data_IF_279457552539
#
_entry.id   IF_279457552539
#
_cell.length_a   1.000
_cell.length_b   1.000
_cell.length_c   1.000
_cell.angle_alpha   90.00
_cell.angle_beta   90.00
_cell.angle_gamma   90.00
#
_symmetry.space_group_name_H-M   'P 1'
#
loop_
_entity.id
_entity.type
_entity.pdbx_description
1 polymer ?
#
# COMPACT_ATOMS: atom_id res chain seq x y z
N UNK A 1 -2.04 -30.35 1.28
CA UNK A 1 -2.81 -29.25 2.27
C UNK A 1 -3.96 -28.60 1.45
N UNK A 2 -5.14 -28.71 1.69
CA UNK A 2 -6.39 -28.08 0.90
C UNK A 2 -5.96 -26.70 0.63
N UNK A 3 -6.07 -25.98 -0.30
CA UNK A 3 -5.54 -24.77 -1.22
C UNK A 3 -7.19 -24.15 -0.93
N UNK A 4 -7.56 -23.18 -0.27
CA UNK A 4 -8.79 -23.12 0.31
C UNK A 4 -8.68 -21.10 -0.37
N UNK A 5 -8.35 -21.10 -1.81
CA UNK A 5 -8.78 -20.06 -2.72
C UNK A 5 -9.99 -19.59 -2.79
N UNK A 6 -10.27 -18.51 -2.45
CA UNK A 6 -12.04 -17.48 -2.45
C UNK A 6 -12.16 -17.15 -3.71
N UNK A 7 -12.68 -18.13 -4.96
CA UNK A 7 -12.81 -17.44 -6.21
C UNK A 7 -14.01 -16.54 -6.16
N UNK A 8 -13.51 -15.11 -6.71
CA UNK A 8 -13.79 -13.72 -6.80
C UNK A 8 -14.51 -13.87 -8.54
N UNK A 9 -15.88 -14.31 -8.33
CA UNK A 9 -16.43 -14.58 -9.75
C UNK A 9 -16.92 -12.92 -10.07
N UNK A 10 -16.06 -12.41 -11.01
CA UNK A 10 -16.11 -11.27 -11.86
C UNK A 10 -17.71 -11.18 -12.43
N UNK A 11 -18.32 -9.93 -11.77
CA UNK A 11 -19.97 -10.09 -12.21
C UNK A 11 -19.82 -9.86 -14.01
N UNK A 12 -20.35 -10.86 -14.86
CA UNK A 12 -20.39 -10.46 -16.21
C UNK A 12 -21.51 -9.45 -16.87
N UNK A 13 -21.25 -8.17 -17.59
CA UNK A 13 -21.96 -7.68 -17.95
C UNK A 13 -21.40 -7.56 -19.72
N UNK A 14 -22.80 -7.52 -20.33
CA UNK A 14 -22.47 -7.50 -22.11
C UNK A 14 -21.81 -7.00 -22.57
N UNK A 15 -20.86 -7.77 -23.31
CA UNK A 15 -20.01 -7.12 -24.77
C UNK A 15 -19.11 -7.88 -25.20
N UNK A 16 -18.77 -8.61 -26.69
CA UNK A 16 -17.80 -9.39 -26.25
C UNK A 16 -16.20 -9.12 -26.32
N UNK A 17 -15.42 -9.33 -25.23
CA UNK A 17 -14.13 -8.85 -25.29
C UNK A 17 -13.42 -10.05 -24.73
N UNK A 18 -12.22 -10.21 -25.03
CA UNK A 18 -11.53 -11.63 -24.73
C UNK A 18 -11.11 -11.47 -22.92
N UNK A 19 -11.90 -12.58 -22.86
CA UNK A 19 -11.91 -12.43 -20.68
C UNK A 19 -10.93 -13.03 -20.53
N UNK A 20 -9.86 -12.68 -19.95
CA UNK A 20 -9.00 -12.74 -19.59
C UNK A 20 -9.67 -13.40 -17.93
N UNK A 21 -10.04 -14.45 -17.88
CA UNK A 21 -9.91 -15.02 -16.39
C UNK A 21 -8.86 -15.66 -15.74
N UNK A 22 -8.30 -14.03 -15.09
CA UNK A 22 -7.54 -14.41 -13.58
C UNK A 22 -7.49 -15.05 -12.69
N UNK A 23 -7.51 -16.24 -11.72
CA UNK A 23 -7.78 -16.61 -10.90
C UNK A 23 -6.99 -16.10 -9.86
N UNK A 24 -7.32 -15.22 -9.44
CA UNK A 24 -6.76 -13.96 -7.88
C UNK A 24 -6.68 -14.93 -7.03
N UNK A 25 -5.61 -15.38 -6.09
CA UNK A 25 -5.53 -15.86 -5.24
C UNK A 25 -5.56 -15.37 -4.15
N UNK A 26 -6.81 -16.08 -2.88
CA UNK A 26 -7.25 -14.96 -1.82
C UNK A 26 -5.62 -14.54 -1.00
N UNK A 27 -4.97 -15.03 -0.94
CA UNK A 27 -3.68 -14.42 -0.36
C UNK A 27 -2.67 -13.22 -1.30
N UNK A 28 -3.24 -13.24 -2.40
CA UNK A 28 -2.72 -12.03 -3.51
C UNK A 28 -3.80 -10.40 -3.06
N UNK A 29 -5.14 -11.35 -2.72
CA UNK A 29 -6.01 -10.00 -2.84
C UNK A 29 -5.78 -9.93 -1.49
N UNK A 30 -5.62 -10.23 -0.41
CA UNK A 30 -5.37 -9.94 1.06
C UNK A 30 -3.90 -9.23 1.00
N UNK A 31 -2.64 -9.25 0.44
CA UNK A 31 -1.71 -8.64 0.28
C UNK A 31 -2.10 -6.92 -0.29
N UNK A 32 -2.49 -7.11 -1.81
CA UNK A 32 -3.04 -5.83 -2.30
C UNK A 32 -3.86 -5.08 -1.32
N UNK A 33 -4.85 -5.53 -0.27
CA UNK A 33 -5.62 -4.88 0.81
C UNK A 33 -4.47 -3.88 1.90
N UNK A 34 -3.76 -5.22 2.16
CA UNK A 34 -2.09 -4.64 2.95
C UNK A 34 -1.78 -3.14 2.51
N UNK A 35 -0.86 -3.54 0.98
CA UNK A 35 -0.35 -2.73 0.49
C UNK A 35 -1.42 -1.39 0.19
N UNK A 36 -2.75 -1.23 0.10
CA UNK A 36 -3.54 -0.27 -0.35
C UNK A 36 -3.77 0.66 1.32
N UNK A 37 -3.78 -0.35 2.39
CA UNK A 37 -3.87 0.07 3.45
C UNK A 37 -2.13 0.85 4.24
N UNK A 38 -1.80 0.90 4.01
CA UNK A 38 -0.41 1.46 3.96
C UNK A 38 -0.28 2.51 2.91
N UNK A 39 -0.55 2.49 1.58
CA UNK A 39 -0.51 3.84 0.94
C UNK A 39 -1.46 4.79 1.77
N UNK A 40 -3.04 4.25 2.61
CA UNK A 40 -3.89 5.81 2.67
C UNK A 40 -3.04 5.85 4.03
N UNK A 41 -2.78 5.14 5.01
CA UNK A 41 -2.23 5.36 6.54
C UNK A 41 -1.12 6.51 6.22
N UNK A 42 0.12 6.20 5.14
CA UNK A 42 0.94 7.35 4.93
C UNK A 42 0.38 8.61 4.35
N UNK A 43 -1.03 8.45 3.95
CA UNK A 43 -1.40 9.75 3.66
C UNK A 43 -1.84 10.42 3.95
N UNK A 44 -2.75 9.90 5.32
CA UNK A 44 -3.23 10.09 6.27
C UNK A 44 -2.28 10.55 7.56
N UNK A 45 -1.24 9.72 7.57
CA UNK A 45 -0.16 10.50 8.93
C UNK A 45 0.64 11.37 8.16
N UNK A 46 0.85 12.18 6.90
CA UNK A 46 1.11 13.45 6.61
C UNK A 46 0.66 14.38 6.61
N UNK A 47 1.09 15.77 6.92
CA UNK A 47 0.54 17.01 6.97
C UNK A 47 0.75 17.63 5.85
N UNK A 48 -0.70 17.24 4.92
CA UNK A 48 -0.37 18.48 3.45
C UNK A 48 -1.43 18.98 3.53
N UNK A 49 -1.79 20.44 2.94
CA UNK A 49 -2.63 21.17 2.58
C UNK A 49 -3.98 21.25 2.25
N UNK A 50 -3.93 20.18 0.93
CA UNK A 50 -5.06 19.28 0.00
C UNK A 50 -5.88 18.65 0.50
N UNK A 51 -6.58 18.88 1.53
CA UNK A 51 -7.84 17.97 1.99
C UNK A 51 -8.44 17.51 0.40
N UNK A 52 -7.88 16.87 -0.30
CA UNK A 52 -9.31 15.66 -1.03
C UNK A 52 -9.93 14.63 -0.06
N UNK A 53 -11.19 15.36 -0.02
CA UNK A 53 -12.45 14.77 0.83
C UNK A 53 -12.66 13.24 0.08
N UNK A 54 -11.67 12.25 0.15
CA UNK A 54 -12.25 10.92 0.30
C UNK A 54 -13.20 10.62 1.35
N UNK A 55 -14.07 9.27 0.91
CA UNK A 55 -14.88 9.01 2.07
C UNK A 55 -14.38 9.08 3.70
N UNK A 56 -15.44 9.76 4.29
CA UNK A 56 -15.45 10.28 5.34
C UNK A 56 -15.07 8.43 6.31
N UNK A 57 -15.22 7.32 6.06
CA UNK A 57 -15.17 6.07 6.14
C UNK A 57 -13.84 6.41 6.43
N UNK A 58 -12.84 5.52 7.39
CA UNK A 58 -11.32 5.37 7.48
C UNK A 58 -10.89 3.93 6.60
N UNK A 59 -10.22 4.01 6.02
CA UNK A 59 -9.79 2.94 4.82
C UNK A 59 -9.44 1.30 6.29
N UNK A 60 -9.03 1.91 7.59
CA UNK A 60 -9.04 0.65 8.49
C UNK A 60 -8.97 1.38 9.86
N UNK A 61 -9.03 0.37 10.95
CA UNK A 61 -9.26 0.31 12.29
C UNK A 61 -8.00 1.40 12.87
N UNK A 62 -8.56 2.02 13.79
CA UNK A 62 -7.52 2.92 14.61
C UNK A 62 -6.49 2.15 15.81
N UNK A 63 -6.86 1.04 15.74
CA UNK A 63 -5.69 -0.18 15.81
C UNK A 63 -4.48 -1.04 15.19
N UNK A 64 -5.20 -0.92 13.94
CA UNK A 64 -4.68 -1.04 12.83
C UNK A 64 -3.40 0.26 12.36
N UNK A 65 -4.11 1.17 12.18
CA UNK A 65 -3.26 2.88 12.20
C UNK A 65 -2.51 2.93 13.14
N UNK A 66 -2.63 2.71 14.45
CA UNK A 66 -1.32 2.83 15.40
C UNK A 66 -0.35 1.70 15.74
N UNK A 67 -0.70 0.47 14.62
CA UNK A 67 0.48 -0.57 14.93
C UNK A 67 1.34 -0.35 13.50
N UNK A 68 0.92 0.34 12.35
CA UNK A 68 1.65 0.67 11.00
C UNK A 68 2.20 2.13 11.46
N UNK A 69 1.79 2.61 12.13
CA UNK A 69 2.29 4.19 12.66
C UNK A 69 3.98 4.78 12.08
N UNK A 70 4.63 3.47 12.83
CA UNK A 70 6.40 3.59 12.74
C UNK A 70 6.43 4.06 11.42
N UNK A 71 6.24 2.08 10.74
CA UNK A 71 6.31 2.30 9.04
C UNK A 71 5.73 3.24 8.04
N UNK A 72 4.51 3.86 8.86
CA UNK A 72 4.30 5.04 7.55
C UNK A 72 4.68 5.81 7.34
N UNK A 73 4.87 6.85 9.28
CA UNK A 73 5.97 7.57 9.75
C UNK A 73 7.28 7.95 8.59
N UNK A 74 8.24 6.41 8.32
CA UNK A 74 9.46 6.09 7.82
C UNK A 74 9.10 6.67 5.94
N UNK A 75 7.94 6.42 5.51
CA UNK A 75 7.57 6.02 4.02
C UNK A 75 7.14 8.06 3.85
N UNK A 76 6.12 8.38 4.65
CA UNK A 76 5.96 9.48 4.80
C UNK A 76 6.77 10.54 5.19
N UNK A 77 8.38 10.64 5.88
CA UNK A 77 9.35 11.57 6.06
C UNK A 77 10.27 11.08 4.71
N UNK A 78 10.14 10.49 4.00
CA UNK A 78 11.24 9.76 2.64
C UNK A 78 10.26 10.45 1.69
N UNK A 79 9.31 10.30 1.37
CA UNK A 79 8.43 10.74 0.38
C UNK A 79 7.72 12.15 0.37
N UNK A 80 7.69 12.93 1.43
CA UNK A 80 7.17 14.08 1.66
C UNK A 80 7.99 15.36 2.29
N UNK A 81 9.02 14.87 3.16
CA UNK A 81 10.16 15.68 3.68
C UNK A 81 11.20 15.78 3.33
N UNK A 82 11.46 14.70 2.06
CA UNK A 82 13.03 14.17 1.35
C UNK A 82 12.54 13.96 0.27
N UNK A 83 11.85 14.57 -0.58
CA UNK A 83 11.58 14.49 -1.89
C UNK A 83 12.02 12.83 -2.47
N UNK A 84 11.08 11.86 -1.56
CA UNK A 84 11.40 10.32 -1.89
C UNK A 84 12.67 10.16 -1.92
N UNK A 85 13.63 10.32 -1.07
CA UNK A 85 15.04 9.94 -0.75
C UNK A 85 14.78 8.56 -0.49
N UNK A 86 15.38 7.41 -1.27
CA UNK A 86 15.40 5.99 -0.69
C UNK A 86 16.04 6.16 0.74
N UNK A 87 15.43 5.25 1.37
CA UNK A 87 15.56 4.76 2.74
C UNK A 87 16.25 3.43 2.55
N UNK A 88 17.39 3.37 4.11
CA UNK A 88 18.00 2.03 3.86
C UNK A 88 17.15 1.46 4.13
N UNK A 89 16.93 0.02 3.03
CA UNK A 89 15.89 -1.13 3.09
C UNK A 89 15.81 -1.55 3.82
N UNK A 90 16.91 -1.82 5.07
CA UNK A 90 17.42 -2.65 6.43
C UNK A 90 16.18 -1.44 7.29
N UNK A 91 16.03 -0.42 7.22
CA UNK A 91 15.21 0.10 8.59
C UNK A 91 14.29 0.18 8.16
N UNK A 92 13.66 -0.26 6.96
CA UNK A 92 12.29 -0.76 6.53
C UNK A 92 11.84 -2.15 7.11
N UNK A 93 12.56 -3.02 7.10
CA UNK A 93 12.81 -4.57 7.06
C UNK A 93 12.53 -4.56 8.95
N UNK A 94 13.42 -3.43 9.42
CA UNK A 94 13.07 -3.34 11.03
C UNK A 94 11.52 -3.14 11.24
N UNK A 95 11.01 -2.02 10.52
CA UNK A 95 10.01 -1.98 11.23
C UNK A 95 8.54 -2.48 10.53
N UNK A 96 8.93 -3.47 9.44
CA UNK A 96 7.89 -4.66 8.90
C UNK A 96 7.85 -5.78 10.22
N UNK A 97 9.14 -6.07 10.56
CA UNK A 97 9.35 -6.74 11.15
C UNK A 97 8.41 -6.60 12.61
N UNK A 98 8.73 -5.44 13.14
CA UNK A 98 7.72 -4.98 14.21
C UNK A 98 6.64 -5.08 14.74
N UNK A 99 5.66 -5.13 13.45
CA UNK A 99 4.61 -4.83 12.44
C UNK A 99 4.06 -5.99 12.52
N UNK A 100 4.97 -7.04 11.72
CA UNK A 100 4.26 -8.55 10.96
C UNK A 100 4.63 -9.39 11.76
N UNK A 101 5.09 -9.18 12.51
CA UNK A 101 6.53 -10.55 13.24
C UNK A 101 7.50 -11.20 12.67
N UNK A 102 7.83 -10.71 11.34
CA UNK A 102 8.69 -10.78 10.59
C UNK A 102 8.82 -10.04 9.25
N UNK A 103 10.38 -10.09 8.80
CA UNK A 103 11.07 -9.37 7.69
C UNK A 103 10.76 -10.12 6.32
N UNK A 104 10.48 -9.31 5.27
CA UNK A 104 10.77 -10.14 3.92
C UNK A 104 11.90 -9.86 3.54
N UNK A 105 12.32 -10.60 2.31
CA UNK A 105 13.90 -10.63 1.45
C UNK A 105 14.14 -8.82 1.62
N UNK A 106 15.38 -8.22 1.70
CA UNK A 106 15.67 -6.94 0.99
C UNK A 106 15.03 -6.32 -0.31
N UNK A 107 14.94 -7.59 -1.35
CA UNK A 107 14.40 -7.09 -2.87
C UNK A 107 12.76 -6.67 -2.94
N UNK A 108 12.50 -7.64 -2.20
CA UNK A 108 10.79 -7.69 -1.87
C UNK A 108 10.39 -6.22 -0.79
N UNK A 109 11.01 -6.11 0.14
CA UNK A 109 10.77 -4.48 1.01
C UNK A 109 11.17 -3.65 -0.21
N UNK A 110 12.40 -3.72 -1.17
CA UNK A 110 12.63 -2.25 -1.44
C UNK A 110 11.49 -2.37 -3.40
N UNK A 111 11.22 -3.46 -3.81
CA UNK A 111 10.06 -3.57 -5.03
C UNK A 111 8.49 -3.04 -4.17
N UNK A 112 8.06 -3.50 -3.12
CA UNK A 112 6.79 -2.99 -2.21
C UNK A 112 7.05 -1.16 -1.88
N UNK A 113 8.20 -0.74 -1.43
CA UNK A 113 8.66 0.13 -1.17
C UNK A 113 8.29 1.18 -2.68
N UNK A 114 8.79 0.93 -3.77
CA UNK A 114 8.63 1.44 -4.68
C UNK A 114 7.27 1.64 -5.48
N UNK A 115 6.60 0.60 -5.16
CA UNK A 115 5.07 0.30 -5.46
C UNK A 115 4.24 2.00 -4.48
N UNK A 116 4.58 1.91 -3.33
CA UNK A 116 4.01 2.57 -2.86
C UNK A 116 4.18 4.01 -2.84
N UNK A 117 5.97 4.07 -3.28
CA UNK A 117 6.28 5.68 -3.85
C UNK A 117 5.52 5.54 -5.50
N UNK A 118 5.70 4.92 -6.45
CA UNK A 118 5.13 4.94 -7.29
C UNK A 118 3.59 5.41 -7.69
N UNK A 119 2.56 4.97 -6.97
CA UNK A 119 1.83 4.79 -6.40
C UNK A 119 1.23 6.34 -5.76
N UNK A 120 2.10 6.59 -4.66
CA UNK A 120 2.18 8.53 -4.01
C UNK A 120 2.22 9.78 -4.61
N UNK A 121 2.99 9.38 -5.85
CA UNK A 121 3.83 10.04 -7.04
C UNK A 121 2.24 10.41 -8.01
N UNK A 122 1.11 9.52 -8.05
CA UNK A 122 0.10 9.95 -8.84
C UNK A 122 -1.04 9.85 -8.01
N UNK A 123 -1.34 9.47 -6.99
CA UNK A 123 -2.67 9.76 -5.83
C UNK A 123 -2.61 11.02 -5.28
N UNK A 124 -1.38 11.53 -4.90
CA UNK A 124 -0.60 12.58 -3.92
C UNK A 124 0.60 12.94 -4.31
N UNK A 125 0.94 13.70 -6.17
CA UNK A 125 1.69 14.24 -6.33
C UNK A 125 2.42 15.28 -5.54
N UNK A 126 4.06 15.63 -5.52
CA UNK A 126 4.56 16.63 -4.68
C UNK A 126 4.76 17.50 -5.55
N UNK A 127 4.95 16.80 -6.91
CA UNK A 127 5.34 18.12 -8.25
C UNK A 127 4.09 18.50 -9.00
N UNK A 128 4.05 19.73 -9.63
CA UNK A 128 3.19 19.96 -10.81
C UNK A 128 3.85 19.32 -11.95
N UNK A 129 2.86 18.13 -12.17
CA UNK A 129 2.98 18.01 -14.25
C UNK A 129 3.08 18.73 -14.93
N UNK A 130 4.71 18.94 -15.02
CA UNK A 130 4.83 19.64 -16.37
C UNK A 130 3.99 19.47 -18.16
#
# INVERSE_FOLDING_TARGET
MKESGVEIEAMQNYGGTISLKSKIISEEVDECILWLSIIFITILCTPQPTIVRWSATPSVSGEVRLQWKGFCAIIANAYFMRRMAWLPVKTLQLEQMAVEGQAEEPSIVASRMRLVFTTLEVVSPQWPRV
#
